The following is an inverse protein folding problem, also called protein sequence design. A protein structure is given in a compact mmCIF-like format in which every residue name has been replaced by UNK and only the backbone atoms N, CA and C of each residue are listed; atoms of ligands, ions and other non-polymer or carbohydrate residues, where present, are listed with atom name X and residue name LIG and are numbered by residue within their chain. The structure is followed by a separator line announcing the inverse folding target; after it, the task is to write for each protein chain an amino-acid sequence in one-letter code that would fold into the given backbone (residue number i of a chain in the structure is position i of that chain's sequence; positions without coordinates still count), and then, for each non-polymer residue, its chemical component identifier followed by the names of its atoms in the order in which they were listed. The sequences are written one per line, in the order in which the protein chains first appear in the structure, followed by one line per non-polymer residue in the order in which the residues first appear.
data_IF_415635186017
#
_entry.id   IF_415635186017
#
_cell.length_a   1.000
_cell.length_b   1.000
_cell.length_c   1.000
_cell.angle_alpha   90.00
_cell.angle_beta   90.00
_cell.angle_gamma   90.00
#
_symmetry.space_group_name_H-M   'P 1'
#
loop_
_entity.id
_entity.type
_entity.pdbx_description
1 polymer ?
#
# COMPACT_ATOMS: atom_id res chain seq x y z
N UNK A 1 -10.53 -0.62 40.84
CA UNK A 1 -9.48 -0.41 40.16
C UNK A 1 -9.76 -0.07 38.76
N UNK A 2 -9.01 0.61 38.25
CA UNK A 2 -8.99 0.96 36.99
C UNK A 2 -8.13 -0.20 36.24
N UNK A 3 -8.41 -0.91 34.86
CA UNK A 3 -7.43 -1.49 34.23
C UNK A 3 -6.91 -0.67 33.11
N UNK A 4 -5.69 -0.84 33.02
CA UNK A 4 -4.97 -0.30 32.08
C UNK A 4 -3.96 -1.37 31.29
N UNK A 5 -3.99 -1.17 30.02
CA UNK A 5 -3.21 -2.01 29.13
C UNK A 5 -3.26 -0.80 28.00
N UNK A 6 -0.99 -1.03 27.96
CA UNK A 6 -0.05 -0.57 27.16
C UNK A 6 0.49 -1.48 26.04
N UNK A 7 0.18 -2.14 25.19
CA UNK A 7 0.92 -2.39 24.06
C UNK A 7 1.57 -1.37 22.72
N UNK A 8 2.85 -1.99 22.35
CA UNK A 8 3.43 -1.52 21.30
C UNK A 8 3.51 -2.36 20.14
N UNK A 9 2.80 -1.96 19.11
CA UNK A 9 2.68 -2.86 18.20
C UNK A 9 3.68 -2.52 17.15
N UNK A 10 4.57 -3.48 16.13
CA UNK A 10 5.22 -2.94 14.94
C UNK A 10 4.77 -3.42 13.83
N UNK A 11 4.82 -2.93 12.49
CA UNK A 11 4.70 -3.41 11.35
C UNK A 11 5.31 -2.54 10.20
N UNK A 12 5.10 -2.95 9.22
CA UNK A 12 5.55 -2.35 7.74
C UNK A 12 4.29 -2.30 6.95
N UNK A 13 4.09 -1.35 6.93
CA UNK A 13 3.15 -1.32 5.27
C UNK A 13 4.18 -0.84 3.77
N UNK A 14 3.63 -1.32 2.77
CA UNK A 14 4.32 -1.60 1.85
C UNK A 14 3.20 -1.25 0.76
N UNK A 15 3.55 -0.19 -0.23
CA UNK A 15 2.91 0.72 -1.28
C UNK A 15 3.16 0.09 -2.70
N UNK A 16 2.11 -0.44 -3.55
CA UNK A 16 2.48 -0.47 -4.53
C UNK A 16 1.75 -0.47 -5.74
N UNK A 17 2.07 -1.41 -6.95
CA UNK A 17 1.09 -2.18 -7.84
C UNK A 17 0.72 -3.62 -7.82
N UNK A 18 -0.64 -3.73 -7.74
CA UNK A 18 -0.73 -4.80 -8.36
C UNK A 18 -0.82 -4.94 -9.15
N UNK A 19 -0.16 -5.97 -10.63
CA UNK A 19 -0.17 -6.13 -11.81
C UNK A 19 -1.60 -6.79 -12.09
N UNK A 20 -1.90 -7.66 -11.02
CA UNK A 20 -2.93 -8.70 -11.42
C UNK A 20 -4.32 -7.50 -11.75
N UNK A 21 -4.07 -6.88 -11.23
CA UNK A 21 -5.43 -6.06 -11.28
C UNK A 21 -5.35 -4.52 -12.94
N UNK A 22 -4.14 -4.87 -13.51
CA UNK A 22 -4.18 -4.49 -14.69
C UNK A 22 -5.06 -4.43 -15.66
N UNK A 23 -6.29 -3.98 -16.54
CA UNK A 23 -6.87 -3.97 -17.48
C UNK A 23 -6.39 -4.49 -18.62
N UNK A 24 -7.12 -5.22 -19.55
CA UNK A 24 -6.56 -5.75 -20.90
C UNK A 24 -5.98 -4.22 -21.36
N UNK A 25 -5.35 -4.55 -22.38
CA UNK A 25 -4.87 -3.09 -22.77
C UNK A 25 -3.86 -2.53 -22.41
N UNK A 26 -2.92 -2.79 -21.42
CA UNK A 26 -2.64 -2.16 -20.17
C UNK A 26 -1.04 -1.39 -20.78
N UNK A 27 -0.54 -2.37 -21.82
CA UNK A 27 0.46 -2.00 -22.25
C UNK A 27 0.15 -1.96 -23.58
N UNK A 28 0.24 -0.42 -24.41
CA UNK A 28 0.33 -0.52 -25.83
C UNK A 28 1.56 0.17 -26.30
N UNK A 29 1.37 -0.26 -27.70
CA UNK A 29 2.87 -0.43 -28.31
C UNK A 29 2.46 -0.58 -29.76
N UNK A 30 3.55 1.07 -30.56
CA UNK A 30 3.19 1.20 -31.67
C UNK A 30 4.48 1.83 -31.89
N UNK A 31 5.52 1.09 -32.95
CA UNK A 31 6.43 1.54 -33.57
C UNK A 31 7.61 1.51 -32.33
N UNK A 32 7.85 2.48 -32.56
CA UNK A 32 9.32 2.83 -31.15
C UNK A 32 8.65 3.04 -29.85
N UNK A 33 7.43 3.12 -29.53
CA UNK A 33 6.22 4.37 -28.61
C UNK A 33 5.65 3.07 -27.99
N UNK A 34 5.30 3.65 -26.57
CA UNK A 34 4.55 2.33 -25.92
C UNK A 34 4.35 3.35 -24.94
N UNK A 35 2.80 3.13 -24.58
CA UNK A 35 1.95 3.64 -23.14
C UNK A 35 1.57 2.45 -22.05
N UNK A 36 2.44 2.63 -21.13
CA UNK A 36 2.04 1.52 -20.46
C UNK A 36 0.96 2.14 -19.14
N UNK A 37 -0.21 1.61 -18.72
CA UNK A 37 -1.24 2.41 -17.81
C UNK A 37 -1.56 1.05 -16.65
N UNK A 38 -0.97 1.41 -15.79
CA UNK A 38 -0.58 0.75 -14.42
C UNK A 38 -1.64 1.22 -13.23
N UNK A 39 -2.46 0.09 -12.99
CA UNK A 39 -3.25 0.36 -11.38
C UNK A 39 -2.85 1.22 -11.04
N UNK A 40 -3.68 1.61 -9.95
CA UNK A 40 -3.56 2.49 -8.78
C UNK A 40 -2.43 2.14 -7.92
N UNK A 41 -1.56 3.14 -7.18
CA UNK A 41 -1.20 2.41 -5.79
C UNK A 41 -1.58 1.59 -4.40
N UNK A 42 -1.67 1.51 -4.06
CA UNK A 42 -2.50 0.90 -2.73
C UNK A 42 -1.41 0.33 -2.27
N UNK A 43 -2.19 -0.25 -1.01
CA UNK A 43 -1.66 -0.68 0.12
C UNK A 43 -1.56 -2.35 -0.41
N UNK A 44 -0.53 -2.83 -0.54
CA UNK A 44 -0.44 -4.24 -0.95
C UNK A 44 -0.43 -5.85 -0.10
N UNK A 45 -0.63 -5.67 0.92
CA UNK A 45 -0.97 -6.37 2.74
C UNK A 45 -1.35 -5.70 3.69
N UNK A 46 -2.71 -5.96 3.74
CA UNK A 46 -3.64 -5.87 4.63
C UNK A 46 -2.90 -6.00 6.07
N UNK A 47 -1.94 -7.30 6.24
CA UNK A 47 -2.16 -8.45 7.42
C UNK A 47 0.08 -7.38 7.76
N UNK A 48 -0.35 -5.93 7.61
CA UNK A 48 1.00 -5.22 8.19
C UNK A 48 1.79 -5.46 9.52
N UNK A 49 1.06 -5.72 10.73
CA UNK A 49 1.31 -6.11 11.87
C UNK A 49 2.03 -7.16 12.47
N UNK A 50 3.28 -6.87 12.55
CA UNK A 50 4.24 -8.01 12.98
C UNK A 50 3.95 -8.28 14.50
N UNK A 51 2.95 -9.67 14.57
CA UNK A 51 2.75 -10.21 16.30
C UNK A 51 3.54 -10.87 16.72
N UNK A 52 5.18 -10.83 16.33
CA UNK A 52 5.77 -11.67 17.10
C UNK A 52 6.78 -10.82 17.14
N UNK A 53 6.49 -9.28 17.02
CA UNK A 53 6.84 -8.34 17.96
C UNK A 53 6.49 -7.57 18.91
N UNK A 54 5.56 -7.30 18.65
CA UNK A 54 4.39 -6.78 19.26
C UNK A 54 3.97 -7.31 20.96
N UNK A 55 4.20 -6.55 21.66
CA UNK A 55 4.77 -7.08 23.16
C UNK A 55 3.86 -5.47 23.73
N UNK A 56 3.20 -6.89 25.13
CA UNK A 56 1.98 -5.73 26.32
C UNK A 56 3.10 -5.22 26.82
N UNK A 57 3.38 -4.27 26.83
CA UNK A 57 4.69 -3.17 27.66
C UNK A 57 4.04 -3.05 29.37
N UNK A 58 2.63 -2.60 29.09
CA UNK A 58 2.54 -2.45 31.13
C UNK A 58 0.64 -3.24 30.62
N UNK A 59 0.18 -4.38 31.75
CA UNK A 59 -1.13 -4.18 31.91
C UNK A 59 -1.32 -4.19 33.28
N UNK A 60 -2.65 -4.17 33.42
CA UNK A 60 -3.41 -3.90 35.03
C UNK A 60 -4.58 -4.44 34.53
N UNK A 61 -5.36 -4.91 35.46
CA UNK A 61 -6.71 -5.35 35.59
C UNK A 61 -6.79 -6.53 34.73
N UNK A 62 -7.99 -6.97 34.35
CA UNK A 62 -8.50 -8.03 33.67
C UNK A 62 -9.07 -7.82 32.07
N UNK A 63 -8.13 -8.16 31.36
CA UNK A 63 -8.31 -7.91 29.78
C UNK A 63 -9.25 -9.13 28.73
N UNK A 64 -10.52 -8.64 27.81
CA UNK A 64 -10.49 -10.13 27.26
C UNK A 64 -10.00 -10.15 25.75
N UNK A 65 -10.55 -10.86 25.03
CA UNK A 65 -9.40 -11.29 23.68
C UNK A 65 -10.54 -10.20 22.80
N UNK A 66 -11.85 -9.51 23.21
CA UNK A 66 -12.44 -8.61 22.87
C UNK A 66 -11.66 -7.06 22.66
N UNK A 67 -11.16 -6.81 23.76
CA UNK A 67 -10.58 -5.47 24.68
C UNK A 67 -9.03 -5.57 23.56
N UNK A 68 -8.67 -6.48 23.63
CA UNK A 68 -7.04 -6.73 22.64
C UNK A 68 -7.83 -6.66 21.21
N UNK A 69 -8.69 -7.07 20.62
CA UNK A 69 -8.87 -6.89 19.36
C UNK A 69 -9.26 -5.71 18.93
N UNK A 70 -9.98 -4.82 19.92
CA UNK A 70 -10.38 -3.20 20.02
C UNK A 70 -9.26 -2.51 19.82
N UNK A 71 -7.61 -3.05 20.56
CA UNK A 71 -6.50 -2.16 20.65
C UNK A 71 -5.62 -2.46 19.05
N UNK A 72 -5.97 -3.70 18.69
CA UNK A 72 -5.11 -4.00 17.93
C UNK A 72 -5.90 -3.46 16.44
N UNK A 73 -7.39 -3.27 16.33
CA UNK A 73 -7.67 -2.16 15.30
C UNK A 73 -7.58 -1.08 14.87
N UNK A 74 -7.47 -0.71 16.38
CA UNK A 74 -7.15 1.21 16.21
C UNK A 74 -5.75 1.31 15.53
N UNK A 75 -4.66 0.08 16.17
CA UNK A 75 -3.39 0.51 15.67
C UNK A 75 -3.18 0.11 14.28
N UNK A 76 -4.37 -0.59 13.77
CA UNK A 76 -4.15 -0.72 12.40
C UNK A 76 -4.42 0.08 11.61
N UNK A 77 -5.73 1.26 12.14
CA UNK A 77 -6.20 2.40 11.34
C UNK A 77 -5.42 3.38 11.73
N UNK A 78 -4.49 3.42 12.79
CA UNK A 78 -3.28 4.86 13.00
C UNK A 78 -2.64 4.28 12.26
N UNK A 79 -1.59 3.29 11.70
CA UNK A 79 -0.48 2.82 11.41
C UNK A 79 -0.88 3.07 9.71
N UNK A 80 -2.11 3.12 9.25
CA UNK A 80 -2.72 3.33 8.28
C UNK A 80 -2.71 4.46 7.61
N UNK A 81 -3.13 5.25 8.50
CA UNK A 81 -3.44 6.68 8.45
C UNK A 81 -2.09 7.22 8.00
N UNK A 82 -1.44 7.12 8.56
CA UNK A 82 -0.16 7.71 9.02
C UNK A 82 0.81 7.46 7.82
N UNK A 83 0.87 6.36 7.20
CA UNK A 83 1.43 5.83 6.20
C UNK A 83 0.96 6.09 4.89
N UNK A 84 -0.46 5.91 4.75
CA UNK A 84 -1.35 6.18 3.59
C UNK A 84 -1.15 7.79 3.21
N UNK A 85 -0.71 8.20 3.28
CA UNK A 85 -0.68 9.50 2.74
C UNK A 85 -0.34 9.82 1.41
N UNK A 86 -0.94 11.39 0.76
CA UNK A 86 -0.20 11.60 -0.51
C UNK A 86 0.77 11.41 -0.89
N UNK A 87 1.89 12.39 0.33
CA UNK A 87 3.28 12.49 0.03
C UNK A 87 3.90 10.71 -0.52
N UNK A 88 3.73 9.76 0.70
CA UNK A 88 3.90 8.42 -0.19
C UNK A 88 3.20 7.69 -1.21
N UNK A 89 2.18 8.00 -1.68
CA UNK A 89 1.52 7.07 -2.80
C UNK A 89 2.33 7.81 -3.94
N UNK A 90 2.60 8.96 -3.65
CA UNK A 90 3.01 10.05 -5.03
C UNK A 90 4.62 9.24 -4.78
N UNK A 91 5.34 9.02 -3.91
CA UNK A 91 6.43 8.32 -4.20
C UNK A 91 6.70 6.94 -4.73
N UNK A 92 5.64 6.42 -3.97
CA UNK A 92 5.30 4.90 -4.48
C UNK A 92 5.25 5.41 -6.23
N UNK A 93 4.14 6.07 -6.88
CA UNK A 93 3.91 6.40 -8.34
C UNK A 93 5.20 6.60 -8.97
N UNK A 94 5.75 7.23 -8.41
CA UNK A 94 7.45 7.49 -8.83
C UNK A 94 8.54 6.87 -9.35
N UNK A 95 8.40 5.39 -8.21
CA UNK A 95 9.09 4.40 -8.10
C UNK A 95 8.95 3.58 -9.44
N UNK A 96 7.31 3.09 -9.25
CA UNK A 96 6.23 2.55 -10.21
C UNK A 96 6.72 3.15 -12.06
N UNK A 97 6.95 4.55 -12.37
CA UNK A 97 7.15 4.90 -13.14
C UNK A 97 8.24 5.00 -14.03
N UNK A 98 9.37 5.14 -12.44
CA UNK A 98 11.05 4.72 -12.91
C UNK A 98 11.67 3.46 -13.37
N UNK A 99 10.88 2.60 -12.69
CA UNK A 99 11.08 1.06 -12.73
C UNK A 99 10.53 0.45 -13.89
N UNK A 100 9.35 1.08 -14.59
CA UNK A 100 8.51 0.57 -16.18
C UNK A 100 9.15 1.09 -17.24
N UNK A 101 9.63 2.54 -16.70
CA UNK A 101 10.53 3.46 -18.05
C UNK A 101 11.45 2.87 -18.10
N UNK A 102 12.14 2.78 -16.83
CA UNK A 102 13.97 1.50 -17.25
C UNK A 102 13.55 0.54 -17.68
N UNK A 103 12.46 -0.49 -17.74
CA UNK A 103 12.25 -2.16 -18.64
C UNK A 103 11.57 -1.41 -19.80
N UNK A 104 11.07 -0.56 -20.15
CA UNK A 104 10.38 -0.51 -21.40
C UNK A 104 11.62 0.29 -22.71
N UNK A 105 12.36 1.16 -21.91
CA UNK A 105 13.80 1.40 -22.79
C UNK A 105 14.23 -0.11 -22.64
N UNK A 106 14.93 -0.83 -21.97
CA UNK A 106 15.63 -1.82 -22.11
C UNK A 106 15.25 -2.53 -23.04
N UNK A 107 13.96 -2.89 -23.32
CA UNK A 107 13.18 -3.77 -24.12
C UNK A 107 13.46 -2.74 -25.46
N UNK A 108 14.12 -1.86 -25.84
CA UNK A 108 13.83 -0.98 -26.88
C UNK A 108 13.28 -0.35 -27.50
N UNK A 109 12.08 0.36 -26.54
CA UNK A 109 11.22 1.57 -27.10
C UNK A 109 11.58 2.91 -26.73
N UNK A 110 11.99 3.80 -27.57
CA UNK A 110 12.54 5.13 -27.19
C UNK A 110 11.61 6.24 -26.87
N UNK A 111 10.04 6.22 -26.71
CA UNK A 111 9.56 6.75 -26.17
C UNK A 111 8.22 6.09 -25.26
N UNK A 112 8.36 6.11 -24.31
CA UNK A 112 7.48 5.75 -23.02
C UNK A 112 6.94 6.56 -22.06
N UNK A 113 5.76 6.39 -22.50
CA UNK A 113 4.76 7.02 -21.92
C UNK A 113 3.84 5.81 -20.43
N UNK A 114 4.21 6.71 -19.11
CA UNK A 114 3.62 5.45 -17.96
C UNK A 114 2.60 6.59 -17.15
N UNK A 115 1.28 6.11 -17.62
CA UNK A 115 0.40 6.28 -16.93
C UNK A 115 -0.35 5.92 -15.66
N UNK A 116 -0.92 6.05 -14.87
CA UNK A 116 -2.30 5.06 -13.85
C UNK A 116 -3.53 5.39 -14.03
N UNK A 117 -3.54 4.51 -14.02
CA UNK A 117 -5.81 4.56 -14.09
C UNK A 117 -6.28 5.63 -12.55
N UNK A 118 -6.88 6.02 -13.48
CA UNK A 118 -7.52 6.53 -12.02
C UNK A 118 -8.64 6.02 -10.94
N UNK A 119 -8.95 6.42 -9.74
CA UNK A 119 -9.90 6.23 -9.30
C UNK A 119 -11.29 6.78 -8.67
N UNK A 120 -12.35 6.51 -8.65
CA UNK A 120 -13.22 7.24 -7.92
C UNK A 120 -13.10 6.94 -6.38
N UNK A 121 -13.84 7.93 -5.72
CA UNK A 121 -13.94 8.21 -4.18
C UNK A 121 -14.36 7.06 -3.21
N UNK A 122 -14.81 5.89 -4.17
CA UNK A 122 -14.44 4.34 -3.01
C UNK A 122 -13.65 3.42 -3.56
N UNK A 123 -12.42 4.05 -4.37
CA UNK A 123 -11.37 3.53 -5.00
C UNK A 123 -11.70 2.74 -6.01
N UNK A 124 -12.30 2.64 -6.67
CA UNK A 124 -12.97 1.74 -7.75
C UNK A 124 -12.32 2.54 -8.79
N UNK A 125 -11.98 2.07 -9.79
CA UNK A 125 -11.44 2.52 -11.43
C UNK A 125 -12.72 2.72 -12.27
N UNK A 126 -11.89 4.27 -12.61
CA UNK A 126 -12.59 5.37 -13.71
C UNK A 126 -12.45 4.54 -14.84
#
# INVERSE_FOLDING_TARGET
GDSELVRIYYGTLRLGINLHEATPGWIKAEKDSVVVRLPPVKLLDNDFIDEARTTSFFESGTWTGQDRDVLYQRACRTMLHRCLTPQNVSIAEQNARDQFRKLMLSIGYEKVSIQFEKTDRRGNKK
#
